data_IF_073267514138
#
_entry.id   IF_073267514138
#
_cell.length_a   1.000
_cell.length_b   1.000
_cell.length_c   1.000
_cell.angle_alpha   90.00
_cell.angle_beta   90.00
_cell.angle_gamma   90.00
#
_symmetry.space_group_name_H-M   'P 1'
#
loop_
_entity.id
_entity.type
_entity.pdbx_description
1 polymer ?
#
# COMPACT_ATOMS: atom_id res chain seq x y z
N UNK A 1 -26.37 15.50 -19.01
CA UNK A 1 -25.94 17.07 -18.85
C UNK A 1 -25.39 17.18 -17.35
N UNK A 2 -25.93 16.72 -16.38
CA UNK A 2 -25.38 16.69 -14.99
C UNK A 2 -24.01 16.33 -14.84
N UNK A 3 -23.69 15.04 -15.45
CA UNK A 3 -22.59 14.75 -15.28
C UNK A 3 -21.21 15.78 -15.83
N UNK A 4 -21.94 16.06 -16.90
CA UNK A 4 -20.70 17.01 -17.84
C UNK A 4 -20.64 18.22 -17.21
N UNK A 5 -21.47 19.27 -16.91
CA UNK A 5 -21.43 19.90 -15.66
C UNK A 5 -20.44 19.97 -14.63
N UNK A 6 -20.64 18.40 -14.18
CA UNK A 6 -19.79 18.49 -12.94
C UNK A 6 -18.09 18.41 -13.25
N UNK A 7 -18.25 17.58 -14.38
CA UNK A 7 -16.49 17.48 -14.90
C UNK A 7 -16.16 18.48 -15.47
N UNK A 8 -16.84 19.47 -15.92
CA UNK A 8 -16.50 20.97 -16.42
C UNK A 8 -16.04 21.88 -14.83
N UNK A 9 -16.94 21.66 -14.08
CA UNK A 9 -16.71 22.42 -12.79
C UNK A 9 -15.70 22.26 -12.02
N UNK A 10 -15.47 20.70 -11.75
CA UNK A 10 -14.22 20.39 -11.34
C UNK A 10 -12.91 20.73 -11.61
N UNK A 11 -12.64 21.08 -13.38
CA UNK A 11 -11.78 21.49 -13.78
C UNK A 11 -11.41 22.71 -14.19
N UNK A 12 -12.67 23.26 -13.79
CA UNK A 12 -12.51 24.96 -13.32
C UNK A 12 -11.76 25.54 -12.58
N UNK A 13 -12.38 25.03 -11.25
CA UNK A 13 -11.86 25.00 -9.92
C UNK A 13 -10.81 24.54 -9.77
N UNK A 14 -10.20 23.80 -10.58
CA UNK A 14 -8.54 23.19 -10.39
C UNK A 14 -7.55 23.97 -10.55
N UNK A 15 -7.93 24.52 -12.15
CA UNK A 15 -7.57 26.12 -12.85
C UNK A 15 -7.69 27.13 -11.75
N UNK A 16 -8.33 27.33 -11.57
CA UNK A 16 -8.39 28.59 -10.55
C UNK A 16 -7.69 28.06 -9.68
N UNK A 17 -7.97 27.10 -8.84
CA UNK A 17 -6.79 26.59 -8.01
C UNK A 17 -5.34 26.97 -8.22
N UNK A 18 -5.02 26.77 -9.29
CA UNK A 18 -3.40 26.44 -9.66
C UNK A 18 -3.25 27.88 -10.09
N UNK A 19 -3.62 28.88 -10.69
CA UNK A 19 -3.48 30.51 -10.70
C UNK A 19 -3.30 31.10 -9.58
N UNK A 20 -4.03 30.70 -8.47
CA UNK A 20 -3.72 30.85 -7.00
C UNK A 20 -2.21 30.79 -6.38
N UNK A 21 -1.84 29.51 -6.95
CA UNK A 21 -0.63 28.75 -6.36
C UNK A 21 -1.24 28.20 -5.01
N UNK A 22 -2.76 27.84 -5.53
CA UNK A 22 -3.26 26.83 -4.08
C UNK A 22 -3.55 25.34 -4.48
N UNK A 23 -2.87 24.55 -3.71
CA UNK A 23 -3.55 23.03 -3.59
C UNK A 23 -4.61 22.39 -3.69
N UNK A 24 -5.07 22.14 -5.29
CA UNK A 24 -6.29 22.00 -5.34
C UNK A 24 -6.51 20.83 -5.78
N UNK A 25 -6.01 19.91 -4.90
CA UNK A 25 -5.98 18.40 -4.94
C UNK A 25 -7.30 17.93 -4.21
N UNK A 26 -7.70 18.36 -3.66
CA UNK A 26 -9.52 17.97 -2.95
C UNK A 26 -10.71 18.67 -3.14
N UNK A 27 -10.32 20.03 -2.77
CA UNK A 27 -11.48 21.05 -3.01
C UNK A 27 -12.45 20.67 -4.41
N UNK A 28 -12.06 21.13 -5.61
CA UNK A 28 -12.82 20.65 -6.81
C UNK A 28 -13.48 19.42 -7.02
N UNK A 29 -13.16 18.28 -6.25
CA UNK A 29 -13.64 16.99 -5.85
C UNK A 29 -14.99 17.27 -5.25
N UNK A 30 -14.56 17.76 -4.24
CA UNK A 30 -15.63 18.00 -2.80
C UNK A 30 -17.12 18.87 -3.49
N UNK A 31 -16.55 20.02 -4.63
CA UNK A 31 -17.16 20.49 -5.11
C UNK A 31 -18.45 19.83 -6.60
N UNK A 32 -17.84 18.85 -6.96
CA UNK A 32 -18.31 17.84 -7.74
C UNK A 32 -19.36 16.81 -7.30
N UNK A 33 -18.82 16.20 -6.25
CA UNK A 33 -20.07 15.66 -5.05
C UNK A 33 -20.66 16.42 -4.23
N UNK A 34 -20.72 17.38 -4.11
CA UNK A 34 -22.10 17.87 -3.76
C UNK A 34 -23.20 18.39 -4.78
N UNK A 35 -22.64 18.63 -6.11
CA UNK A 35 -23.67 18.77 -7.19
C UNK A 35 -24.39 17.24 -6.84
N UNK A 36 -23.78 15.96 -7.60
CA UNK A 36 -24.46 14.64 -7.62
C UNK A 36 -23.67 13.75 -6.66
N UNK A 37 -23.55 13.49 -5.89
CA UNK A 37 -22.63 12.31 -5.24
C UNK A 37 -22.53 11.40 -5.80
N UNK A 38 -22.43 11.38 -7.26
CA UNK A 38 -22.80 9.54 -7.42
C UNK A 38 -22.01 9.91 -8.96
N UNK A 39 -21.61 10.97 -8.97
CA UNK A 39 -21.05 11.53 -10.60
C UNK A 39 -19.71 10.40 -10.82
N UNK A 40 -19.06 9.62 -10.37
CA UNK A 40 -17.68 8.51 -10.28
C UNK A 40 -19.28 7.43 -11.08
N UNK A 41 -19.92 7.05 -10.82
CA UNK A 41 -20.71 6.11 -11.27
C UNK A 41 -21.13 6.34 -12.98
N UNK A 42 -20.85 7.45 -13.14
CA UNK A 42 -21.21 7.86 -14.94
C UNK A 42 -19.77 7.74 -15.48
N UNK A 43 -19.09 7.77 -14.92
CA UNK A 43 -17.40 7.24 -15.99
C UNK A 43 -17.35 6.10 -16.30
N UNK A 44 -16.90 6.15 -17.48
CA UNK A 44 -16.52 5.30 -18.23
C UNK A 44 -15.08 4.93 -17.85
N UNK A 45 -15.12 4.07 -17.14
CA UNK A 45 -13.29 3.61 -16.61
C UNK A 45 -12.57 2.76 -17.72
N UNK A 46 -11.16 2.75 -17.37
CA UNK A 46 -10.22 1.97 -18.98
C UNK A 46 -10.58 0.26 -18.46
N UNK A 47 -9.87 -0.34 -19.12
CA UNK A 47 -10.13 -1.54 -18.68
C UNK A 47 -9.38 -2.29 -17.26
N UNK A 48 -8.92 -1.22 -16.99
CA UNK A 48 -7.66 -1.97 -15.58
C UNK A 48 -8.09 -0.38 -15.01
N UNK A 49 -8.64 -0.76 -14.04
CA UNK A 49 -9.03 -0.07 -12.48
C UNK A 49 -7.98 -1.17 -10.89
N UNK A 50 -7.36 -0.57 -10.76
CA UNK A 50 -6.60 -1.60 -9.69
C UNK A 50 -6.00 -0.34 -8.18
N UNK A 51 -6.99 -0.87 -7.34
CA UNK A 51 -6.50 -0.08 -6.02
C UNK A 51 -5.46 -1.00 -5.09
N UNK A 52 -4.79 -0.28 -4.35
CA UNK A 52 -3.83 -0.68 -3.45
C UNK A 52 -3.88 -0.32 -2.21
N UNK A 53 -4.15 -0.98 -1.20
CA UNK A 53 -4.85 -0.61 0.28
C UNK A 53 -3.99 -1.65 1.54
N UNK A 54 -4.16 -1.31 2.37
CA UNK A 54 -3.65 -1.96 3.63
C UNK A 54 -3.52 -0.88 4.71
N UNK A 55 -2.67 -1.20 5.68
CA UNK A 55 -2.17 -0.43 6.66
C UNK A 55 -0.76 0.64 6.32
N UNK A 56 0.32 -0.27 5.86
CA UNK A 56 1.42 0.56 5.31
C UNK A 56 1.83 -0.11 3.99
N UNK A 57 2.99 0.57 3.65
CA UNK A 57 3.65 0.29 1.95
C UNK A 57 2.48 1.11 1.14
N UNK A 58 1.20 1.40 1.41
CA UNK A 58 0.51 1.92 -0.25
C UNK A 58 1.22 2.29 -0.64
N UNK A 59 1.68 3.50 -1.14
CA UNK A 59 1.84 4.61 -1.29
C UNK A 59 3.32 4.07 -2.21
N UNK A 60 4.23 3.38 -1.43
CA UNK A 60 5.26 2.73 -2.41
C UNK A 60 4.81 1.61 -3.53
N UNK A 61 4.08 0.70 -3.20
CA UNK A 61 3.60 -0.04 -3.67
C UNK A 61 2.67 0.43 -5.17
N UNK A 62 1.83 1.73 -4.80
CA UNK A 62 1.29 2.29 -5.81
C UNK A 62 2.38 3.49 -6.79
N UNK A 63 3.66 3.83 -6.29
CA UNK A 63 4.17 4.55 -6.62
C UNK A 63 5.15 3.26 -7.90
N UNK A 64 5.77 1.86 -6.96
CA UNK A 64 6.08 1.18 -8.19
C UNK A 64 5.53 0.65 -9.29
N UNK A 65 4.04 0.24 -8.67
CA UNK A 65 3.56 -0.22 -9.90
C UNK A 65 3.42 1.30 -10.85
N UNK A 66 3.23 2.19 -10.77
CA UNK A 66 2.92 3.12 -11.75
C UNK A 66 3.83 3.23 -12.26
N UNK A 67 5.48 3.47 -11.84
CA UNK A 67 6.53 3.20 -12.62
C UNK A 67 6.70 2.16 -13.37
N UNK A 68 6.45 0.89 -13.36
CA UNK A 68 6.43 0.11 -14.38
C UNK A 68 5.84 -0.34 -15.45
N UNK A 69 4.22 0.19 -15.10
CA UNK A 69 3.14 0.47 -16.16
C UNK A 69 3.71 1.40 -16.90
N UNK A 70 4.16 3.07 -16.25
CA UNK A 70 4.66 3.50 -17.54
C UNK A 70 5.62 3.48 -18.00
N UNK A 71 6.85 2.84 -17.49
CA UNK A 71 7.92 2.17 -18.32
C UNK A 71 7.73 1.14 -19.16
N UNK A 72 6.34 0.68 -19.58
CA UNK A 72 6.05 -0.23 -20.16
C UNK A 72 5.40 0.54 -21.63
N UNK A 73 5.49 1.89 -21.42
CA UNK A 73 4.34 2.77 -22.36
C UNK A 73 2.71 2.84 -22.15
N UNK A 74 2.22 2.37 -20.86
CA UNK A 74 0.63 2.64 -20.61
C UNK A 74 0.51 4.00 -19.88
N UNK A 75 -0.34 4.59 -20.43
CA UNK A 75 -0.90 5.82 -19.95
C UNK A 75 -1.56 5.50 -18.41
N UNK A 76 -0.92 6.13 -17.53
CA UNK A 76 -1.56 5.49 -15.69
C UNK A 76 -2.14 6.88 -15.37
N UNK A 77 -2.93 7.00 -14.73
CA UNK A 77 -3.55 8.03 -14.16
C UNK A 77 -3.49 7.68 -12.60
N UNK A 78 -3.17 8.18 -11.76
CA UNK A 78 -3.03 7.63 -10.29
C UNK A 78 -2.59 8.95 -9.55
N UNK A 79 -3.13 8.57 -8.36
CA UNK A 79 -2.71 9.74 -7.01
C UNK A 79 -1.41 10.06 -6.33
N UNK A 80 -0.67 10.18 -7.35
CA UNK A 80 0.86 10.31 -7.05
C UNK A 80 1.01 11.66 -5.38
N UNK A 81 -0.06 12.81 -4.72
CA UNK A 81 0.19 13.18 -3.90
C UNK A 81 -0.47 12.90 -2.81
N UNK A 82 -0.71 11.11 -2.50
CA UNK A 82 -1.38 10.89 -1.54
C UNK A 82 -2.56 11.14 -1.64
N UNK A 83 -3.50 12.08 -1.96
CA UNK A 83 -4.48 11.96 -1.73
C UNK A 83 -5.76 10.95 -1.99
N UNK A 84 -5.71 9.75 -1.11
CA UNK A 84 -6.15 8.29 -0.72
C UNK A 84 -7.90 8.94 -0.25
N UNK A 85 -8.15 9.73 -0.06
CA UNK A 85 -9.86 10.00 0.03
C UNK A 85 -10.81 10.41 -0.79
N UNK A 86 -12.10 9.96 -1.01
CA UNK A 86 -13.33 10.30 -1.77
C UNK A 86 -13.01 11.46 -2.33
N UNK A 87 -12.84 12.51 -2.08
CA UNK A 87 -12.93 14.02 -2.78
C UNK A 87 -11.52 14.34 -3.21
N UNK A 88 -10.48 13.66 -3.05
CA UNK A 88 -9.18 13.68 -3.50
C UNK A 88 -9.01 12.78 -4.60
N UNK A 89 -9.76 11.48 -4.89
CA UNK A 89 -9.79 10.52 -5.78
C UNK A 89 -10.86 10.90 -7.07
N UNK A 90 -11.77 12.23 -6.39
CA UNK A 90 -12.87 12.15 -7.19
C UNK A 90 -12.16 13.45 -8.34
N UNK A 91 -11.39 14.64 -7.88
CA UNK A 91 -10.72 15.16 -8.35
C UNK A 91 -10.08 14.87 -9.19
N UNK A 92 -9.23 14.03 -9.14
CA UNK A 92 -8.50 12.79 -9.90
C UNK A 92 -8.90 12.29 -11.00
N UNK A 93 -9.98 11.73 -11.41
CA UNK A 93 -10.93 11.28 -11.95
C UNK A 93 -11.05 12.06 -12.64
N UNK A 94 -12.35 13.45 -12.37
CA UNK A 94 -12.91 14.24 -13.71
C UNK A 94 -11.80 15.14 -13.87
N UNK A 95 -10.81 15.42 -13.56
CA UNK A 95 -9.65 16.22 -14.18
C UNK A 95 -9.28 15.53 -14.95
N UNK A 96 -9.21 14.28 -15.37
CA UNK A 96 -8.72 13.27 -16.51
C UNK A 96 -10.39 13.07 -17.64
N UNK A 97 -11.44 13.17 -16.99
CA UNK A 97 -12.03 12.21 -17.93
C UNK A 97 -12.49 13.55 -18.53
N UNK A 98 -12.90 13.01 -19.96
CA UNK A 98 -13.46 13.69 -21.03
C UNK A 98 -14.65 14.47 -21.00
N UNK A 99 -15.23 15.76 -21.34
CA UNK A 99 -16.65 16.05 -20.46
C UNK A 99 -17.74 16.02 -20.99
N UNK A 100 -17.55 15.37 -22.37
CA UNK A 100 -18.55 14.89 -22.99
C UNK A 100 -18.88 13.57 -23.34
N UNK A 101 -17.45 12.49 -23.44
CA UNK A 101 -17.69 10.88 -23.71
C UNK A 101 -17.95 10.79 -22.29
N UNK A 102 -17.76 11.40 -21.54
CA UNK A 102 -17.67 11.06 -19.84
C UNK A 102 -16.70 9.35 -19.55
N UNK A 103 -15.28 9.49 -20.56
CA UNK A 103 -14.21 8.55 -20.76
C UNK A 103 -13.42 8.90 -20.25
N UNK A 104 -12.45 8.15 -18.90
CA UNK A 104 -11.30 8.36 -18.51
C UNK A 104 -10.31 8.56 -19.20
N UNK A 105 -9.49 9.60 -19.64
CA UNK A 105 -8.09 9.16 -20.15
C UNK A 105 -7.23 8.48 -19.95
N UNK A 106 -7.08 7.18 -20.02
CA UNK A 106 -6.11 6.26 -19.10
C UNK A 106 -5.90 4.87 -19.89
N UNK A 107 -5.10 4.40 -19.43
CA UNK A 107 -5.27 2.94 -19.61
C UNK A 107 -5.14 2.00 -18.68
N UNK A 108 -4.90 2.72 -17.65
CA UNK A 108 -4.77 2.07 -16.13
C UNK A 108 -5.42 3.20 -15.30
N UNK A 109 -6.12 3.17 -14.67
CA UNK A 109 -6.85 4.18 -13.16
C UNK A 109 -5.88 3.22 -12.15
N UNK A 110 -5.12 3.87 -11.42
CA UNK A 110 -4.46 3.16 -10.34
C UNK A 110 -4.78 4.02 -8.78
N UNK A 111 -5.05 3.93 -7.92
CA UNK A 111 -5.06 4.51 -6.77
C UNK A 111 -4.93 3.72 -5.69
N UNK A 112 -4.06 4.86 -4.79
CA UNK A 112 -3.70 4.76 -3.38
C UNK A 112 -5.21 4.38 -2.61
N UNK A 113 -5.47 3.78 -1.82
CA UNK A 113 -7.18 4.21 -1.27
C UNK A 113 -7.01 3.17 0.19
N UNK A 114 -7.30 4.50 1.09
CA UNK A 114 -7.73 4.11 2.17
C UNK A 114 -9.18 3.29 2.56
N UNK A 115 -9.01 1.95 3.30
CA UNK A 115 -9.75 0.91 3.30
C UNK A 115 -11.21 1.29 3.87
N UNK A 116 -11.61 2.64 4.40
CA UNK A 116 -12.83 3.13 4.68
C UNK A 116 -13.35 4.39 3.65
N UNK A 117 -12.26 4.33 2.35
CA UNK A 117 -13.29 5.08 1.22
C UNK A 117 -13.28 4.05 0.06
N UNK A 118 -12.89 2.62 -0.02
CA UNK A 118 -12.86 2.22 -1.25
C UNK A 118 -14.41 2.05 -1.45
N UNK A 119 -15.60 1.38 -0.50
CA UNK A 119 -16.91 1.29 -0.94
C UNK A 119 -17.57 2.71 -1.26
N UNK A 120 -16.92 4.10 -0.73
CA UNK A 120 -17.39 5.67 -0.73
C UNK A 120 -16.69 6.08 -2.42
N UNK A 121 -15.69 5.54 -2.90
CA UNK A 121 -15.52 5.68 -4.04
C UNK A 121 -16.13 5.07 -5.49
N UNK A 122 -16.33 3.79 -5.11
CA UNK A 122 -16.60 2.98 -6.23
C UNK A 122 -17.93 1.89 -5.18
N UNK A 123 -19.04 2.16 -5.90
CA UNK A 123 -20.23 1.50 -5.60
C UNK A 123 -20.93 0.56 -5.94
N UNK A 124 -20.20 0.51 -7.07
CA UNK A 124 -20.72 -0.80 -7.89
C UNK A 124 -18.93 -1.51 -8.41
N UNK A 125 -18.78 -2.60 -8.76
CA UNK A 125 -17.84 -3.59 -9.41
C UNK A 125 -17.10 -2.85 -9.99
N UNK A 126 -16.07 -1.78 -10.16
CA UNK A 126 -15.33 -0.81 -10.90
C UNK A 126 -14.34 -1.25 -10.73
N UNK A 127 -13.80 -1.80 -9.43
CA UNK A 127 -12.49 -2.08 -9.36
C UNK A 127 -11.97 -3.43 -10.15
N UNK A 128 -10.96 -3.66 -10.97
CA UNK A 128 -10.74 -4.96 -11.49
C UNK A 128 -9.82 -5.47 -10.42
N UNK A 129 -8.97 -4.89 -10.31
CA UNK A 129 -7.59 -5.23 -8.99
C UNK A 129 -7.45 -4.85 -7.87
N UNK A 130 -7.70 -5.51 -6.71
CA UNK A 130 -6.98 -4.75 -5.23
C UNK A 130 -5.72 -5.24 -4.93
N UNK A 131 -4.65 -4.56 -4.90
CA UNK A 131 -3.79 -5.20 -3.94
C UNK A 131 -3.51 -4.84 -2.80
N UNK A 132 -3.71 -5.75 -1.43
CA UNK A 132 -3.47 -5.69 -0.37
C UNK A 132 -2.15 -6.15 0.15
N UNK A 133 -1.93 -5.37 0.76
CA UNK A 133 -0.18 -5.30 1.36
C UNK A 133 0.15 -5.97 2.81
N UNK A 134 -0.83 -5.41 4.02
CA UNK A 134 -0.78 -6.05 4.86
C UNK A 134 -1.95 -5.05 5.92
N UNK A 135 -2.40 -5.63 7.07
CA UNK A 135 -3.62 -5.25 7.82
C UNK A 135 -3.27 -5.31 9.43
N UNK A 136 -2.85 -4.42 9.56
CA UNK A 136 -2.16 -4.23 11.25
C UNK A 136 -2.86 -3.70 12.16
N UNK A 137 -2.81 -3.32 13.44
CA UNK A 137 -3.65 -2.43 14.45
C UNK A 137 -2.85 -0.31 13.90
N UNK A 138 -3.95 0.06 12.89
CA UNK A 138 -3.55 1.50 12.27
C UNK A 138 -4.04 2.10 12.91
N UNK A 139 -4.01 3.25 13.63
CA UNK A 139 -4.41 4.15 14.00
C UNK A 139 -5.68 4.32 14.90
N UNK A 140 -5.66 3.53 16.32
CA UNK A 140 -6.21 3.01 17.56
C UNK A 140 -7.56 3.89 17.81
N UNK A 141 -7.44 5.43 17.20
CA UNK A 141 -8.63 6.36 17.11
C UNK A 141 -9.53 5.85 16.24
N UNK A 142 -9.26 5.18 15.35
CA UNK A 142 -9.86 5.08 13.93
C UNK A 142 -10.34 3.97 13.80
N UNK A 143 -9.36 3.46 13.43
CA UNK A 143 -9.40 1.66 12.95
C UNK A 143 -8.84 0.55 14.09
N UNK A 144 -8.35 0.79 15.05
CA UNK A 144 -8.04 0.12 16.05
C UNK A 144 -7.99 -1.37 16.02
N UNK A 145 -8.92 -1.91 15.27
CA UNK A 145 -8.69 -3.67 15.50
C UNK A 145 -8.61 -4.14 13.97
N UNK A 146 -8.09 -5.03 13.20
CA UNK A 146 -7.50 -5.39 11.90
C UNK A 146 -8.93 -5.75 11.72
N UNK A 147 -9.72 -6.40 12.29
CA UNK A 147 -10.78 -7.41 12.08
C UNK A 147 -12.01 -6.05 11.38
N UNK A 148 -11.63 -5.14 11.92
CA UNK A 148 -12.67 -3.56 11.34
C UNK A 148 -11.87 -3.35 9.91
N UNK A 149 -10.82 -3.66 10.02
CA UNK A 149 -10.09 -3.49 8.14
C UNK A 149 -10.43 -4.61 7.34
N UNK A 150 -9.97 -6.03 7.81
CA UNK A 150 -10.75 -6.50 6.89
C UNK A 150 -12.01 -6.33 6.37
N UNK A 151 -12.93 -6.33 7.37
CA UNK A 151 -14.24 -7.16 7.24
C UNK A 151 -14.44 -5.35 6.03
N UNK A 152 -14.00 -4.00 6.30
CA UNK A 152 -14.27 -2.97 5.01
C UNK A 152 -14.06 -3.40 4.07
N UNK A 153 -12.52 -3.92 3.78
CA UNK A 153 -12.13 -4.23 2.50
C UNK A 153 -12.74 -5.39 1.81
N UNK A 154 -13.43 -6.36 2.29
CA UNK A 154 -14.24 -7.33 2.04
C UNK A 154 -15.76 -6.95 1.73
N UNK A 155 -16.00 -5.64 2.19
CA UNK A 155 -17.67 -5.35 1.76
C UNK A 155 -17.37 -4.62 1.08
N UNK A 156 -16.14 -4.22 0.51
CA UNK A 156 -15.84 -3.16 -0.50
C UNK A 156 -15.49 -3.52 -2.18
N UNK A 157 -15.30 -5.06 -1.99
CA UNK A 157 -14.94 -5.58 -3.18
C UNK A 157 -16.32 -6.58 -3.51
N UNK A 158 -16.32 -7.36 -4.75
CA UNK A 158 -17.14 -8.29 -4.82
C UNK A 158 -16.43 -9.34 -5.79
N UNK A 159 -16.99 -10.48 -6.56
CA UNK A 159 -16.38 -11.94 -7.24
C UNK A 159 -15.47 -11.37 -8.60
N UNK A 160 -16.12 -10.00 -8.98
CA UNK A 160 -15.24 -9.78 -10.33
C UNK A 160 -13.90 -9.04 -10.26
N UNK A 161 -13.76 -8.93 -8.49
CA UNK A 161 -12.65 -8.11 -8.28
C UNK A 161 -11.26 -9.26 -7.83
N UNK A 162 -10.40 -9.36 -9.09
CA UNK A 162 -9.23 -9.99 -8.62
C UNK A 162 -8.48 -9.47 -6.88
N UNK A 163 -8.29 -10.00 -6.41
CA UNK A 163 -7.17 -9.59 -4.93
C UNK A 163 -5.64 -10.15 -4.98
N UNK A 164 -4.75 -9.35 -4.86
CA UNK A 164 -3.87 -9.83 -4.89
C UNK A 164 -2.99 -9.44 -3.20
N UNK A 165 -2.83 -10.60 -2.96
CA UNK A 165 -2.74 -10.36 -1.00
C UNK A 165 -1.05 -10.74 -0.90
N UNK A 166 -0.81 -10.22 0.03
CA UNK A 166 0.48 -10.83 0.78
C UNK A 166 -0.06 -11.64 1.90
N UNK A 167 0.06 -13.19 1.20
CA UNK A 167 0.50 -14.25 2.00
C UNK A 167 1.28 -14.45 3.23
N UNK A 168 1.73 -13.42 3.58
CA UNK A 168 3.04 -13.63 4.99
C UNK A 168 2.17 -12.87 6.12
N UNK A 169 1.31 -12.22 5.70
CA UNK A 169 0.20 -11.59 6.64
C UNK A 169 -0.92 -12.93 6.86
N UNK A 170 -1.64 -13.38 8.14
CA UNK A 170 -1.71 -14.18 8.14
C UNK A 170 -3.87 -13.30 7.90
N UNK A 171 -3.46 -11.99 8.59
CA UNK A 171 -5.02 -11.08 8.32
C UNK A 171 -5.80 -10.92 6.71
N UNK A 172 -4.40 -10.58 5.88
CA UNK A 172 -4.59 -10.55 4.41
C UNK A 172 -4.77 -12.22 4.05
N UNK A 173 -4.00 -12.84 4.36
CA UNK A 173 -3.96 -14.14 3.66
C UNK A 173 -5.38 -14.79 4.25
N UNK A 174 -6.29 -14.40 4.92
CA UNK A 174 -8.18 -14.85 4.99
C UNK A 174 -8.66 -14.54 3.73
N UNK A 175 -8.10 -13.59 3.20
CA UNK A 175 -8.86 -13.49 1.44
C UNK A 175 -8.86 -14.21 0.57
N UNK A 176 -8.38 -15.51 0.97
CA UNK A 176 -7.81 -16.76 0.10
C UNK A 176 -8.68 -17.58 0.33
N UNK A 177 -9.58 -17.64 1.46
CA UNK A 177 -11.25 -17.94 1.27
C UNK A 177 -12.00 -17.65 1.92
N UNK A 178 -11.90 -15.88 1.91
CA UNK A 178 -13.12 -15.11 2.26
C UNK A 178 -13.60 -14.54 1.02
N UNK A 179 -13.17 -14.13 0.11
CA UNK A 179 -12.98 -14.09 -1.13
C UNK A 179 -13.76 -14.55 -2.21
N UNK A 180 -14.92 -14.37 -2.77
CA UNK A 180 -14.96 -15.45 -4.00
C UNK A 180 -14.63 -15.31 -5.11
N UNK A 181 -14.18 -14.49 -5.69
CA UNK A 181 -13.64 -14.07 -7.01
C UNK A 181 -12.04 -14.75 -6.97
N UNK A 182 -11.27 -13.79 -8.11
CA UNK A 182 -9.63 -14.63 -8.43
C UNK A 182 -8.93 -13.86 -7.45
N UNK A 183 -7.71 -14.77 -6.64
CA UNK A 183 -7.13 -14.58 -5.31
C UNK A 183 -5.29 -14.71 -5.94
N UNK A 184 -4.86 -13.81 -6.43
CA UNK A 184 -3.32 -14.10 -6.45
C UNK A 184 -2.32 -13.81 -5.10
N UNK A 185 -1.35 -14.59 -4.80
CA UNK A 185 -1.13 -14.24 -2.89
C UNK A 185 0.64 -14.09 -3.59
N UNK A 186 1.03 -13.28 -2.91
CA UNK A 186 2.81 -13.17 -2.83
C UNK A 186 3.33 -13.21 -1.64
N UNK A 187 4.65 -13.66 -1.53
CA UNK A 187 5.25 -13.75 -0.25
C UNK A 187 6.66 -13.56 -0.68
N UNK A 188 7.64 -13.34 0.97
CA UNK A 188 8.59 -13.60 0.95
C UNK A 188 9.21 -15.11 1.55
N UNK A 189 9.92 -16.13 1.17
CA UNK A 189 10.99 -16.74 1.41
C UNK A 189 11.82 -16.61 3.13
N UNK A 190 11.98 -17.25 3.85
CA UNK A 190 12.77 -17.52 4.89
C UNK A 190 14.16 -16.15 4.37
N UNK A 191 14.45 -15.26 4.89
CA UNK A 191 15.64 -14.56 4.63
C UNK A 191 16.24 -14.74 5.78
N UNK A 192 18.46 -14.30 5.64
CA UNK A 192 19.13 -14.05 6.91
C UNK A 192 18.80 -13.08 7.56
N UNK A 193 17.80 -12.22 7.53
CA UNK A 193 17.30 -11.31 7.77
C UNK A 193 15.68 -11.01 9.01
N UNK A 194 15.96 -12.58 9.22
CA UNK A 194 14.68 -13.03 9.88
C UNK A 194 14.86 -13.33 11.26
N UNK A 195 14.03 -12.83 11.99
CA UNK A 195 13.75 -13.00 13.72
C UNK A 195 13.34 -14.63 14.07
N UNK A 196 13.78 -14.98 14.87
CA UNK A 196 13.05 -16.34 15.39
C UNK A 196 12.11 -16.02 16.71
N UNK A 197 11.92 -14.98 16.77
CA UNK A 197 10.88 -14.53 17.91
C UNK A 197 10.24 -13.24 17.63
N UNK A 198 9.37 -13.08 17.41
CA UNK A 198 8.55 -12.06 17.39
C UNK A 198 9.11 -10.47 18.04
N UNK A 199 9.12 -9.42 17.97
CA UNK A 199 9.32 -8.54 18.49
C UNK A 199 8.83 -7.76 19.54
N UNK A 200 7.39 -8.24 19.71
CA UNK A 200 6.74 -8.02 20.45
C UNK A 200 5.94 -9.40 21.37
N UNK A 201 5.52 -9.26 22.26
CA UNK A 201 4.90 -10.24 23.11
C UNK A 201 3.52 -10.21 22.46
N UNK A 202 2.80 -9.13 22.09
CA UNK A 202 1.28 -9.19 21.09
C UNK A 202 1.70 -9.20 19.80
N UNK A 203 1.81 -10.53 19.52
CA UNK A 203 1.78 -10.83 17.71
C UNK A 203 0.06 -10.89 17.52
N UNK A 204 0.00 -9.68 16.42
CA UNK A 204 -1.83 -9.47 15.86
C UNK A 204 -1.52 -10.87 14.85
N UNK A 205 -2.54 -11.74 14.81
CA UNK A 205 -2.55 -12.95 14.02
C UNK A 205 -1.79 -14.07 14.54
N UNK A 206 -1.81 -14.10 15.67
CA UNK A 206 -0.65 -15.35 16.16
C UNK A 206 -2.08 -16.93 16.29
N UNK A 207 -3.17 -17.06 15.77
CA UNK A 207 -3.68 -17.70 16.04
C UNK A 207 -4.67 -17.97 14.38
N UNK A 208 -4.73 -19.45 14.14
CA UNK A 208 -5.68 -19.97 12.96
C UNK A 208 -6.82 -19.59 12.96
N UNK A 209 -7.42 -18.59 12.32
CA UNK A 209 -8.52 -18.20 11.76
C UNK A 209 -9.65 -18.94 11.55
N UNK A 210 -9.51 -20.60 11.46
CA UNK A 210 -10.35 -21.68 11.07
C UNK A 210 -10.35 -22.86 12.09
N UNK A 211 -9.13 -23.03 12.54
CA UNK A 211 -8.95 -24.39 13.96
C UNK A 211 -8.46 -23.25 15.32
N UNK A 212 -8.43 -22.04 15.58
CA UNK A 212 -7.77 -21.55 16.54
C UNK A 212 -6.75 -21.95 17.37
N UNK A 213 -6.12 -22.72 16.60
CA UNK A 213 -5.07 -23.26 17.14
C UNK A 213 -3.82 -22.22 17.02
N UNK A 214 -2.57 -21.78 17.81
CA UNK A 214 -1.41 -20.71 17.73
C UNK A 214 -0.75 -21.27 16.47
N UNK A 215 -0.55 -20.77 15.62
CA UNK A 215 0.62 -20.68 14.21
C UNK A 215 1.69 -21.07 14.81
N UNK A 216 2.03 -21.58 14.13
CA UNK A 216 3.84 -22.29 14.34
C UNK A 216 3.99 -21.41 13.02
N UNK A 217 5.24 -20.31 13.20
CA UNK A 217 5.99 -19.56 12.35
C UNK A 217 7.69 -20.15 12.59
N UNK A 218 7.52 -20.37 10.92
CA UNK A 218 9.29 -20.83 10.89
C UNK A 218 10.61 -19.77 11.04
N UNK A 219 9.74 -18.40 10.96
CA UNK A 219 10.65 -17.24 10.75
C UNK A 219 9.69 -15.59 10.85
N UNK A 220 9.81 -14.81 11.31
CA UNK A 220 9.00 -13.60 11.50
C UNK A 220 9.98 -12.67 10.75
N UNK A 221 9.28 -11.87 9.56
CA UNK A 221 10.01 -10.99 8.83
C UNK A 221 10.02 -9.18 9.55
N UNK A 222 9.25 -9.09 9.86
CA UNK A 222 8.86 -8.07 10.71
C UNK A 222 7.15 -8.25 11.46
N UNK A 223 6.72 -7.44 12.65
CA UNK A 223 5.40 -8.19 13.21
C UNK A 223 5.00 -9.25 13.35
N UNK A 224 4.05 -9.53 13.02
CA UNK A 224 3.32 -10.59 12.49
C UNK A 224 3.63 -11.45 11.23
N UNK A 225 4.38 -11.01 10.13
CA UNK A 225 4.58 -10.89 8.81
C UNK A 225 5.70 -12.04 9.28
N UNK A 226 5.40 -12.94 8.12
CA UNK A 226 6.79 -14.32 7.81
C UNK A 226 5.91 -15.45 7.06
N UNK A 227 6.69 -16.28 7.67
CA UNK A 227 6.72 -18.01 7.18
C UNK A 227 5.96 -18.58 8.03
N UNK A 228 4.88 -18.72 8.30
CA UNK A 228 3.84 -19.49 9.32
C UNK A 228 3.15 -20.91 8.60
N UNK A 229 2.38 -21.67 9.42
CA UNK A 229 1.83 -22.92 9.05
C UNK A 229 0.69 -22.84 10.65
N UNK A 230 -0.64 -23.25 9.89
CA UNK A 230 -1.69 -24.05 10.88
C UNK A 230 -1.18 -25.72 11.39
N UNK A 231 -1.04 -25.63 12.53
CA UNK A 231 -0.84 -27.07 12.72
C UNK A 231 -1.84 -28.36 12.31
N UNK A 232 -3.20 -27.94 12.00
CA UNK A 232 -4.00 -28.84 11.41
C UNK A 232 -3.75 -28.55 9.91
N UNK A 233 -3.41 -27.67 9.63
CA UNK A 233 -3.47 -27.57 7.43
C UNK A 233 -4.30 -27.20 7.06
N UNK A 234 -5.27 -26.35 8.32
CA UNK A 234 -6.23 -25.66 7.28
C UNK A 234 -6.93 -24.48 7.10
N UNK A 235 -5.72 -23.81 7.23
CA UNK A 235 -5.01 -22.55 6.60
C UNK A 235 -3.16 -22.71 6.40
N UNK A 236 -3.49 -22.36 4.83
CA UNK A 236 -2.05 -22.50 4.25
C UNK A 236 -1.63 -21.44 3.57
N UNK A 237 -0.57 -20.54 4.18
CA UNK A 237 0.56 -20.04 3.32
C UNK A 237 1.12 -19.96 1.97
N UNK A 238 0.37 -20.03 1.24
CA UNK A 238 0.79 -20.49 -0.26
C UNK A 238 1.12 -18.91 -1.20
N UNK A 239 2.06 -19.06 -2.45
CA UNK A 239 2.29 -18.44 -2.45
C UNK A 239 2.43 -18.46 -4.14
N UNK A 240 1.67 -17.37 -5.01
CA UNK A 240 1.66 -17.61 -6.46
C UNK A 240 3.21 -17.07 -6.95
N UNK A 241 3.65 -15.76 -6.60
CA UNK A 241 4.81 -14.66 -6.19
C UNK A 241 5.51 -14.62 -5.12
N UNK A 242 6.92 -15.84 -5.18
CA UNK A 242 7.37 -16.05 -4.31
C UNK A 242 8.23 -14.89 -4.36
N UNK A 243 8.99 -14.04 -3.24
CA UNK A 243 10.95 -13.62 -3.24
C UNK A 243 11.54 -14.67 -2.44
N UNK A 244 12.90 -14.53 -2.87
CA UNK A 244 13.65 -14.95 -2.87
C UNK A 244 15.45 -14.58 -2.50
N UNK A 245 16.04 -15.34 -2.00
CA UNK A 245 17.45 -14.69 -1.78
C UNK A 245 17.73 -13.24 -1.33
N UNK A 246 16.73 -12.25 -0.75
CA UNK A 246 16.92 -11.27 -0.69
C UNK A 246 18.24 -10.80 0.16
N UNK A 247 18.69 -10.07 -0.65
CA UNK A 247 20.41 -9.34 -0.23
C UNK A 247 19.99 -7.62 -0.08
N UNK A 248 19.88 -7.25 1.04
CA UNK A 248 19.35 -5.60 1.20
C UNK A 248 20.84 -4.79 1.12
N UNK A 249 22.14 -5.21 1.25
CA UNK A 249 23.27 -4.56 0.80
C UNK A 249 23.37 -4.40 -0.14
N UNK A 250 22.95 -5.09 -1.30
CA UNK A 250 23.31 -5.35 -2.77
C UNK A 250 21.93 -4.56 -3.01
N UNK A 251 21.15 -4.65 -2.43
CA UNK A 251 19.41 -4.19 -3.14
C UNK A 251 19.16 -4.86 -3.88
N UNK A 252 19.01 -6.34 -3.89
CA UNK A 252 18.43 -7.55 -5.15
C UNK A 252 17.88 -8.53 -3.73
N UNK A 253 16.72 -9.11 -5.22
CA UNK A 253 16.11 -9.96 -4.67
C UNK A 253 15.76 -10.45 -5.71
N UNK A 254 15.33 -12.18 -5.95
CA UNK A 254 14.99 -13.08 -6.65
C UNK A 254 13.43 -12.84 -6.40
N UNK A 255 12.79 -12.74 -7.35
CA UNK A 255 10.90 -13.20 -7.61
C UNK A 255 10.85 -13.95 -8.91
N UNK A 256 10.36 -15.51 -8.56
CA UNK A 256 9.86 -16.28 -9.04
C UNK A 256 11.19 -17.07 -10.33
N UNK A 257 12.29 -16.89 -9.83
CA UNK A 257 13.24 -17.00 -10.64
C UNK A 257 13.88 -15.72 -11.50
N UNK A 258 13.40 -14.56 -11.45
CA UNK A 258 13.91 -13.74 -11.82
C UNK A 258 14.82 -12.80 -10.91
N UNK A 259 15.84 -12.09 -11.32
CA UNK A 259 16.54 -11.31 -10.63
C UNK A 259 16.44 -10.24 -10.36
N UNK A 260 15.90 -9.27 -9.56
CA UNK A 260 15.27 -7.71 -9.86
C UNK A 260 16.47 -6.71 -8.58
N UNK A 261 16.63 -5.67 -8.48
CA UNK A 261 17.00 -4.68 -8.10
C UNK A 261 15.74 -3.97 -7.25
N UNK A 262 16.14 -3.65 -5.75
CA UNK A 262 15.18 -3.05 -5.17
C UNK A 262 15.94 -1.51 -5.23
N UNK A 263 14.90 -0.47 -5.06
CA UNK A 263 15.48 0.94 -4.88
C UNK A 263 15.60 1.21 -3.33
N UNK A 264 15.85 0.71 -2.75
CA UNK A 264 16.09 0.51 -1.18
C UNK A 264 16.83 -0.42 -0.51
N UNK A 265 17.64 -0.31 0.36
CA UNK A 265 18.44 -1.30 1.16
C UNK A 265 17.26 -2.14 2.47
N UNK A 266 16.14 -1.75 2.31
CA UNK A 266 15.20 -1.84 3.98
C UNK A 266 14.66 -2.88 3.46
N UNK A 267 13.78 -3.56 4.10
CA UNK A 267 12.98 -4.78 4.27
C UNK A 267 11.76 -4.70 3.64
N UNK A 268 11.46 -3.32 3.85
CA UNK A 268 9.82 -3.12 2.89
C UNK A 268 9.68 -3.30 1.56
N UNK A 269 11.54 -2.51 1.51
CA UNK A 269 11.70 -2.46 0.05
C UNK A 269 11.14 -4.04 -0.89
N UNK A 270 11.63 -4.85 -0.38
CA UNK A 270 11.26 -5.97 -0.67
C UNK A 270 9.45 -6.32 -0.96
N UNK A 271 8.99 -6.12 0.35
CA UNK A 271 7.35 -6.12 -0.08
C UNK A 271 7.01 -5.90 -1.16
N UNK A 272 7.02 -4.19 -1.33
CA UNK A 272 6.22 -2.96 -2.03
C UNK A 272 6.60 -3.78 -3.26
N UNK A 273 7.78 -4.17 -3.88
CA UNK A 273 8.62 -4.50 -5.24
C UNK A 273 7.53 -5.70 -5.59
N UNK A 274 7.96 -7.23 -5.00
CA UNK A 274 6.76 -8.25 -4.91
C UNK A 274 5.46 -8.02 -5.17
N UNK A 275 4.79 -7.12 -4.29
CA UNK A 275 3.61 -6.30 -4.32
C UNK A 275 2.89 -5.74 -5.85
N UNK A 276 4.48 -5.02 -6.61
CA UNK A 276 4.53 -4.26 -7.91
C UNK A 276 3.97 -5.17 -8.71
N UNK A 277 5.39 -6.24 -8.95
CA UNK A 277 5.53 -7.07 -9.61
C UNK A 277 4.30 -8.19 -9.79
N UNK A 278 3.66 -8.58 -8.63
CA UNK A 278 2.13 -9.27 -8.86
C UNK A 278 1.30 -8.55 -9.28
N UNK A 279 1.12 -7.42 -9.29
CA UNK A 279 0.00 -6.65 -9.71
C UNK A 279 0.29 -6.35 -11.17
N UNK A 280 1.88 -5.87 -11.44
CA UNK A 280 1.91 -6.20 -13.16
C UNK A 280 2.10 -6.99 -13.83
N UNK A 281 2.31 -8.49 -13.44
CA UNK A 281 1.73 -9.69 -13.79
C UNK A 281 0.54 -10.01 -14.11
N UNK A 282 -0.14 -9.75 -13.46
CA UNK A 282 -1.98 -10.26 -13.21
C UNK A 282 -2.78 -9.11 -14.36
N UNK A 283 -1.85 -7.96 -14.79
CA UNK A 283 -2.49 -7.28 -15.63
C UNK A 283 -2.05 -7.64 -17.13
N UNK A 284 -1.07 -8.59 -16.72
CA UNK A 284 -0.83 -9.14 -18.62
C UNK A 284 1.09 -8.75 -18.73
N UNK A 285 1.68 -7.97 -18.27
CA UNK A 285 3.15 -7.75 -18.17
C UNK A 285 3.58 -8.86 -18.42
N UNK A 286 4.83 -9.08 -19.11
CA UNK A 286 6.00 -10.44 -18.80
C UNK A 286 6.55 -9.82 -18.44
N UNK A 287 7.49 -10.97 -18.04
CA UNK A 287 8.49 -10.85 -16.51
C UNK A 287 9.51 -9.72 -16.64
N UNK A 288 9.63 -10.12 -18.47
CA UNK A 288 10.96 -9.26 -19.09
C UNK A 288 10.52 -7.61 -18.62
N UNK A 289 9.57 -7.26 -19.00
CA UNK A 289 8.94 -6.00 -19.03
C UNK A 289 8.98 -5.05 -17.88
N UNK A 290 8.58 -6.56 -16.88
CA UNK A 290 8.55 -5.96 -15.33
C UNK A 290 9.89 -5.40 -14.96
N UNK A 291 10.84 -6.67 -15.45
CA UNK A 291 12.25 -6.91 -14.68
C UNK A 291 13.11 -5.28 -15.44
N UNK A 292 12.77 -4.76 -16.90
CA UNK A 292 13.47 -3.55 -17.40
C UNK A 292 13.40 -2.71 -16.39
N UNK A 293 11.74 -2.57 -15.96
CA UNK A 293 11.37 -1.11 -15.31
C UNK A 293 11.64 -1.23 -14.01
N UNK A 294 12.20 -2.60 -13.51
CA UNK A 294 12.70 -2.40 -11.57
C UNK A 294 13.83 -2.19 -11.79
N UNK A 295 15.25 -2.95 -12.86
CA UNK A 295 16.46 -2.69 -12.67
C UNK A 295 16.41 -1.40 -13.49
N UNK A 296 16.33 -0.30 -13.95
CA UNK A 296 16.44 0.67 -14.82
C UNK A 296 15.76 1.43 -13.71
N UNK A 297 14.81 1.43 -12.42
CA UNK A 297 14.18 2.38 -11.59
C UNK A 297 15.19 3.27 -10.86
N UNK A 298 14.58 4.31 -10.60
CA UNK A 298 15.78 5.37 -10.64
C UNK A 298 14.33 6.28 -9.34
N UNK A 299 13.45 5.38 -8.82
CA UNK A 299 12.88 6.17 -7.83
C UNK A 299 12.88 6.50 -6.27
N UNK A 300 13.12 7.47 -5.95
CA UNK A 300 13.39 8.10 -4.76
C UNK A 300 12.18 8.10 -3.67
N UNK A 301 12.74 6.81 -2.76
CA UNK A 301 11.74 6.94 -1.37
C UNK A 301 11.32 8.19 -0.98
N UNK A 302 9.99 8.73 -0.49
CA UNK A 302 9.41 9.59 0.26
C UNK A 302 9.90 9.55 1.43
N UNK A 303 9.65 8.41 2.42
CA UNK A 303 9.61 8.26 3.92
C UNK A 303 11.22 7.62 4.03
N UNK A 304 12.20 7.69 3.22
CA UNK A 304 13.50 7.70 3.67
C UNK A 304 14.31 8.45 2.31
N UNK A 305 15.17 9.86 3.58
CA UNK A 305 15.45 10.46 2.06
C UNK A 305 17.46 10.28 3.22
N UNK A 306 18.33 10.23 2.11
CA UNK A 306 19.96 10.60 2.70
C UNK A 306 20.12 11.84 2.68
N UNK A 307 20.73 12.56 3.28
CA UNK A 307 20.97 13.71 3.08
C UNK A 307 22.93 14.37 3.57
N UNK A 308 23.69 14.78 3.22
CA UNK A 308 24.80 14.74 3.46
C UNK A 308 24.97 16.44 3.79
N UNK A 309 25.21 16.03 5.65
CA UNK A 309 25.42 17.53 5.73
C UNK A 309 26.94 17.51 6.24
N UNK A 310 27.67 18.57 5.79
CA UNK A 310 29.58 18.36 5.87
C UNK A 310 29.73 17.18 5.71
N UNK A 311 30.86 16.46 6.53
CA UNK A 311 31.12 15.33 6.49
C UNK A 311 30.25 14.28 7.16
N UNK A 312 29.24 14.08 7.67
CA UNK A 312 28.25 13.50 8.07
C UNK A 312 26.92 13.10 6.59
N UNK A 313 26.44 12.00 7.03
CA UNK A 313 25.12 11.32 6.12
C UNK A 313 23.69 11.71 7.47
N UNK A 314 22.87 12.02 6.76
CA UNK A 314 22.11 12.25 7.71
C UNK A 314 20.62 11.48 6.85
N UNK A 315 20.23 10.21 7.67
CA UNK A 315 19.01 9.21 7.38
C UNK A 315 17.57 10.00 7.74
N UNK A 316 16.93 10.39 6.95
CA UNK A 316 15.66 10.88 7.46
C UNK A 316 14.58 10.47 7.54
N UNK A 317 14.18 9.48 8.25
CA UNK A 317 12.93 8.13 8.25
C UNK A 317 11.55 8.95 8.53
N UNK A 318 10.68 8.91 7.24
CA UNK A 318 8.95 9.29 8.03
C UNK A 318 8.62 8.11 8.27
N UNK A 319 8.14 7.72 9.62
CA UNK A 319 7.16 6.68 10.08
C UNK A 319 6.07 7.03 10.08
N UNK A 320 4.63 6.13 9.76
CA UNK A 320 3.05 6.65 9.84
C UNK A 320 3.15 6.56 11.39
N UNK A 321 2.43 7.56 11.25
CA UNK A 321 2.07 8.22 13.02
C UNK A 321 1.13 7.50 13.16
N UNK A 322 1.16 6.43 14.43
CA UNK A 322 0.33 5.53 14.84
C UNK A 322 0.25 4.13 14.46
N UNK A 323 1.77 4.10 13.97
CA UNK A 323 1.73 2.78 13.55
C UNK A 323 2.70 1.96 13.69
N UNK A 324 2.97 1.18 14.61
CA UNK A 324 3.86 0.33 15.03
C UNK A 324 4.96 -0.79 14.20
N UNK A 325 4.46 -1.11 13.10
CA UNK A 325 5.25 -1.67 12.22
C UNK A 325 6.12 -0.57 11.26
N UNK A 326 5.60 0.44 11.19
CA UNK A 326 6.33 1.56 10.58
C UNK A 326 7.46 1.63 11.49
N UNK A 327 7.20 2.22 12.71
CA UNK A 327 8.37 2.23 13.64
C UNK A 327 9.42 1.29 14.14
N UNK A 328 9.04 0.25 13.91
CA UNK A 328 10.06 -1.15 14.32
C UNK A 328 10.45 -1.44 12.87
N UNK A 329 9.94 -0.91 11.92
CA UNK A 329 10.77 -0.87 10.56
C UNK A 329 11.86 -0.26 10.52
N UNK A 330 12.05 1.64 11.12
CA UNK A 330 12.41 2.45 11.11
C UNK A 330 13.56 1.95 12.28
N UNK A 331 13.46 1.20 13.31
CA UNK A 331 14.02 1.09 14.11
C UNK A 331 15.55 -0.10 13.50
N UNK A 332 14.94 -1.41 13.03
CA UNK A 332 15.63 -2.33 12.23
C UNK A 332 16.39 -1.73 11.39
N UNK A 333 16.56 -0.99 10.56
CA UNK A 333 16.69 -0.39 9.64
C UNK A 333 18.56 0.75 10.40
N UNK A 334 17.68 1.81 11.45
CA UNK A 334 18.62 1.94 12.16
C UNK A 334 20.05 0.76 12.65
N UNK A 335 19.11 0.04 13.25
CA UNK A 335 20.24 -0.95 14.00
C UNK A 335 21.00 -1.97 12.94
N UNK A 336 20.75 -2.50 12.06
CA UNK A 336 21.69 -2.74 11.15
C UNK A 336 22.60 -2.12 10.12
N UNK A 337 22.48 -0.38 10.68
CA UNK A 337 23.67 0.49 9.98
C UNK A 337 24.85 0.15 11.03
N UNK A 338 26.07 -0.04 10.53
CA UNK A 338 27.26 -0.48 11.15
C UNK A 338 27.98 0.85 11.69
N UNK A 339 28.15 0.96 12.64
CA UNK A 339 29.17 2.39 13.40
C UNK A 339 28.85 3.21 14.63
N UNK A 340 29.28 4.43 15.02
CA UNK A 340 28.25 5.19 15.87
C UNK A 340 27.18 5.64 15.46
N UNK A 341 26.39 6.27 16.27
CA UNK A 341 25.18 7.16 15.09
C UNK A 341 24.34 7.71 16.51
N UNK A 342 24.00 8.52 15.80
CA UNK A 342 22.52 9.69 16.76
C UNK A 342 21.54 9.77 16.46
N UNK A 343 20.33 9.22 16.84
CA UNK A 343 19.48 9.17 16.28
C UNK A 343 18.14 10.34 17.41
N UNK A 344 17.71 10.81 16.55
CA UNK A 344 16.87 12.27 17.03
C UNK A 344 15.51 11.55 16.38
N UNK A 345 15.02 11.23 17.86
CA UNK A 345 13.35 10.93 16.99
C UNK A 345 12.53 12.33 17.59
N UNK A 346 11.54 12.60 16.60
CA UNK A 346 10.24 13.48 16.71
C UNK A 346 9.21 12.59 16.58
N UNK A 347 7.95 13.00 17.58
CA UNK A 347 6.55 12.94 17.17
C UNK A 347 6.05 13.81 17.46
N UNK A 348 4.85 13.71 16.29
CA UNK A 348 3.73 14.74 15.83
C UNK A 348 2.88 14.83 16.64
N UNK A 349 1.71 15.77 16.95
CA UNK A 349 0.92 15.57 17.77
C UNK A 349 -0.33 14.58 16.77
N UNK A 350 -0.48 13.64 17.61
CA UNK A 350 -1.30 12.66 17.06
C UNK A 350 -2.69 12.95 16.61
N UNK A 351 -2.96 13.33 15.49
CA UNK A 351 -4.48 13.92 14.55
C UNK A 351 -4.81 14.79 15.14
N UNK A 352 -4.69 16.30 14.84
CA UNK A 352 -5.39 17.48 14.63
C UNK A 352 -6.98 17.42 15.03
N UNK A 353 -7.39 16.14 14.70
CA UNK A 353 -9.02 16.12 14.68
C UNK A 353 -9.05 15.55 16.05
N UNK A 354 -8.11 14.70 17.11
CA UNK A 354 -8.12 14.31 17.64
C UNK A 354 -7.80 15.40 19.07
N UNK A 355 -7.82 15.62 19.74
CA UNK A 355 -7.82 16.54 21.09
C UNK A 355 -6.78 16.05 22.21
N UNK A 356 -6.27 14.52 21.70
CA UNK A 356 -5.94 14.00 22.83
C UNK A 356 -4.31 13.61 21.62
N UNK A 357 -3.12 13.89 23.11
CA UNK A 357 -1.55 12.95 22.82
C UNK A 357 -2.13 11.71 23.41
N UNK A 358 -2.31 10.95 22.63
CA UNK A 358 -2.50 9.59 23.10
C UNK A 358 -0.68 8.95 22.27
N UNK A 359 -0.07 8.64 23.08
CA UNK A 359 1.08 7.87 22.75
C UNK A 359 1.11 6.86 23.20
N UNK A 360 0.28 5.99 23.33
CA UNK A 360 0.36 4.76 24.38
C UNK A 360 0.61 3.32 23.23
N UNK A 361 0.17 3.99 22.09
CA UNK A 361 0.79 2.95 21.40
C UNK A 361 2.38 2.68 20.80
N UNK A 362 2.99 4.16 21.63
CA UNK A 362 4.53 3.72 21.14
C UNK A 362 4.93 2.76 22.28
N UNK A 363 4.12 1.98 23.17
CA UNK A 363 4.59 1.17 24.46
C UNK A 363 3.98 -0.24 24.44
N UNK A 364 3.83 -0.57 22.80
CA UNK A 364 3.24 -1.48 22.41
C UNK A 364 4.90 -1.72 21.36
N UNK A 365 5.93 -1.42 20.83
CA UNK A 365 7.07 -1.18 20.38
C UNK A 365 7.55 -1.93 21.77
N UNK A 366 8.48 -2.49 22.03
CA UNK A 366 9.45 -2.95 22.79
C UNK A 366 10.62 -2.14 22.59
N UNK A 367 11.17 -1.18 23.94
CA UNK A 367 11.93 -0.42 23.57
C UNK A 367 13.66 -1.35 24.41
N UNK A 368 13.03 -2.29 24.61
CA UNK A 368 14.42 -3.42 25.31
C UNK A 368 15.21 -3.68 24.74
N UNK A 369 15.79 -3.17 24.03
CA UNK A 369 17.48 -2.96 23.43
C UNK A 369 18.21 -2.01 23.23
#
# INVERSE_FOLDING_TARGET
>A
MKTTIQILTCKLITNVCKLFKKNGTVYPGSIALKINGKVLESIKYPKYVIGVTGSSGKGSTTSMLAHILKDNGLNVVWNSSGSNVLNGTATLILNNTNAFTHKLKADVLLLEMDESYIKKTFTKSTLTHLVITNITRDQPARNGEPEIILNKILSSIDENTEVIINADDPFVNRFSFLHKGPVCTYGINKTSYDLKKPISNNVDAAYCPICHKKLKYTSYHYGHLGVYSCPTKDFVRKTDFTGDNLNLENKEMIINGNKVKLNKDVFFAAYYTLAAYSAASEIGLTDTQIMHALNENTLESKRLKTLKLDNREVDMLESKNENNLSYVQSLNYINNHKGPKTIIMGFDNVSRRYKYNDISWLYAVSYTH
#
